data_IF_882065063422
#
_entry.id   IF_882065063422
#
_cell.length_a   1.000
_cell.length_b   1.000
_cell.length_c   1.000
_cell.angle_alpha   90.00
_cell.angle_beta   90.00
_cell.angle_gamma   90.00
#
_symmetry.space_group_name_H-M   'P 1'
#
loop_
_entity.id
_entity.type
_entity.pdbx_description
1 polymer ?
#
# COMPACT_ATOMS: atom_id res chain seq x y z
N UNK A 1 -2.13 17.59 13.37
CA UNK A 1 -2.47 16.69 12.93
C UNK A 1 -1.26 16.75 11.32
N UNK A 2 -0.96 15.55 11.11
CA UNK A 2 0.08 15.29 9.90
C UNK A 2 -1.20 15.28 8.89
N UNK A 3 -0.54 15.59 7.65
CA UNK A 3 -1.13 15.40 6.10
C UNK A 3 -1.06 14.02 5.59
N UNK A 4 -1.55 13.44 5.16
CA UNK A 4 -0.70 12.48 4.52
C UNK A 4 -1.13 13.15 2.86
N UNK A 5 0.21 13.38 2.60
CA UNK A 5 0.19 13.92 1.27
C UNK A 5 0.93 12.72 0.43
N UNK A 6 1.69 11.63 0.90
CA UNK A 6 1.92 10.57 -0.11
C UNK A 6 1.56 8.85 0.62
N UNK A 7 1.25 8.19 -0.47
CA UNK A 7 0.57 7.15 0.15
C UNK A 7 0.76 6.11 -0.80
N UNK A 8 2.08 5.17 0.15
CA UNK A 8 2.39 3.81 -0.73
C UNK A 8 1.97 2.58 -1.18
N UNK A 9 1.75 2.16 -1.83
CA UNK A 9 0.64 1.24 -2.55
C UNK A 9 1.46 -0.23 -2.75
N UNK A 10 1.12 -0.95 -2.10
CA UNK A 10 1.82 -2.43 -2.32
C UNK A 10 0.29 -3.58 -3.44
N UNK A 11 0.07 -3.79 -4.04
CA UNK A 11 -0.64 -4.86 -5.01
C UNK A 11 0.19 -5.29 -6.00
N UNK A 12 -0.75 -6.42 -6.86
CA UNK A 12 -0.11 -7.43 -7.23
C UNK A 12 0.74 -7.09 -8.85
N UNK A 13 1.53 -7.91 -9.01
CA UNK A 13 2.22 -8.08 -10.39
C UNK A 13 1.06 -8.70 -11.49
N UNK A 14 -0.32 -8.93 -11.14
CA UNK A 14 -1.15 -9.82 -11.80
C UNK A 14 -2.74 -8.71 -11.32
N UNK A 15 -3.61 -8.98 -12.71
CA UNK A 15 -4.76 -8.29 -11.97
C UNK A 15 -5.52 -9.03 -11.42
N UNK A 16 -5.33 -10.62 -11.19
CA UNK A 16 -6.37 -11.47 -10.47
C UNK A 16 -7.06 -12.18 -11.19
N UNK A 17 -8.18 -12.63 -10.83
CA UNK A 17 -9.16 -13.47 -11.85
C UNK A 17 -10.15 -12.41 -11.98
N UNK A 18 -11.04 -11.83 -10.75
CA UNK A 18 -12.16 -10.74 -10.33
C UNK A 18 -11.52 -9.34 -11.69
N UNK A 19 -12.82 -9.27 -12.09
CA UNK A 19 -12.32 -7.63 -12.37
C UNK A 19 -12.65 -6.74 -11.90
N UNK A 20 -13.14 -6.72 -10.84
CA UNK A 20 -13.52 -5.99 -9.48
C UNK A 20 -12.14 -5.66 -8.67
N UNK A 21 -10.97 -6.45 -8.95
CA UNK A 21 -9.66 -5.93 -8.36
C UNK A 21 -9.00 -4.96 -9.04
N UNK A 22 -9.63 -5.15 -10.38
CA UNK A 22 -8.82 -3.74 -11.71
C UNK A 22 -9.82 -2.81 -10.96
N UNK A 23 -10.93 -2.39 -10.91
CA UNK A 23 -11.63 -1.56 -10.91
C UNK A 23 -11.37 -0.63 -9.38
N UNK A 24 -11.35 -1.65 -8.49
CA UNK A 24 -10.66 -0.61 -7.14
C UNK A 24 -9.63 -0.33 -6.95
N UNK A 25 -8.73 -0.87 -7.93
CA UNK A 25 -7.45 -0.21 -8.12
C UNK A 25 -7.22 1.17 -9.16
N UNK A 26 -8.13 1.19 -9.85
CA UNK A 26 -8.59 2.20 -10.80
C UNK A 26 -8.67 3.21 -9.98
N UNK A 27 -10.31 3.29 -9.34
CA UNK A 27 -10.98 4.56 -8.32
C UNK A 27 -9.45 4.16 -7.33
N UNK A 28 -9.11 3.72 -7.03
CA UNK A 28 -7.76 4.03 -5.76
C UNK A 28 -6.62 4.84 -6.04
N UNK A 29 -5.82 4.87 -7.41
CA UNK A 29 -5.29 5.59 -8.43
C UNK A 29 -6.15 7.23 -8.48
N UNK A 30 -7.32 7.18 -8.62
CA UNK A 30 -8.03 8.45 -9.11
C UNK A 30 -7.89 8.94 -7.81
N UNK A 31 -8.98 8.47 -6.69
CA UNK A 31 -8.89 8.83 -5.64
C UNK A 31 -7.76 9.46 -4.76
N UNK A 32 -6.78 8.89 -4.81
CA UNK A 32 -5.36 9.64 -4.17
C UNK A 32 -4.95 10.78 -4.59
N UNK A 33 -5.22 10.79 -6.46
CA UNK A 33 -5.06 12.04 -7.06
C UNK A 33 -6.20 13.16 -6.84
N UNK A 34 -7.37 12.78 -6.87
CA UNK A 34 -8.76 13.76 -6.72
C UNK A 34 -8.16 14.57 -5.16
N UNK A 35 -7.75 13.95 -4.23
CA UNK A 35 -7.16 14.11 -2.76
C UNK A 35 -5.89 14.96 -2.96
N UNK A 36 -5.30 15.66 -3.92
CA UNK A 36 -4.18 16.34 -4.05
C UNK A 36 -2.62 15.17 -3.27
N UNK A 37 -3.30 13.91 -2.87
CA UNK A 37 -2.14 13.10 -2.64
C UNK A 37 -0.92 12.58 -3.61
N UNK A 38 0.07 11.78 -3.52
CA UNK A 38 1.16 11.57 -4.56
C UNK A 38 1.02 9.73 -4.16
N UNK A 39 1.53 9.00 -5.16
CA UNK A 39 1.30 7.78 -5.18
C UNK A 39 2.72 7.46 -5.13
N UNK A 40 2.94 6.28 -4.28
CA UNK A 40 4.30 5.97 -4.40
C UNK A 40 4.12 3.94 -4.77
N UNK A 41 4.48 3.57 -5.14
CA UNK A 41 4.79 2.12 -5.53
C UNK A 41 5.92 1.47 -6.17
N UNK A 42 5.69 0.35 -6.44
CA UNK A 42 7.11 -0.73 -7.03
C UNK A 42 7.46 -0.46 -8.44
N UNK A 43 6.92 0.15 -8.91
CA UNK A 43 7.30 1.14 -10.17
C UNK A 43 7.00 0.42 -11.59
N UNK A 44 6.56 -0.99 -11.81
CA UNK A 44 6.52 -1.61 -12.71
C UNK A 44 4.74 -1.48 -13.03
N UNK A 45 5.10 -1.50 -14.83
CA UNK A 45 3.95 -1.24 -15.77
C UNK A 45 2.58 -2.30 -15.69
N UNK A 46 2.53 -3.51 -15.22
CA UNK A 46 2.10 -4.91 -14.98
C UNK A 46 0.89 -4.89 -13.99
N UNK A 47 -0.19 -5.85 -14.16
CA UNK A 47 -1.14 -5.84 -13.17
C UNK A 47 -1.53 -4.95 -12.46
N UNK A 48 -2.10 -5.12 -11.27
CA UNK A 48 -2.79 -3.91 -10.38
C UNK A 48 -1.55 -2.94 -10.21
N UNK A 49 0.01 -2.95 -10.40
CA UNK A 49 0.57 -1.91 -10.12
C UNK A 49 0.51 -0.84 -11.66
N UNK A 50 0.49 -1.22 -12.62
CA UNK A 50 -0.13 -0.46 -14.05
C UNK A 50 -1.30 0.21 -13.58
N UNK A 51 -2.07 -0.89 -13.19
CA UNK A 51 -3.72 0.11 -13.60
C UNK A 51 -3.50 1.24 -12.32
N UNK A 52 -3.04 0.79 -11.04
CA UNK A 52 -3.31 2.01 -10.15
C UNK A 52 -2.09 3.38 -10.29
N UNK A 53 -1.29 3.35 -11.07
CA UNK A 53 -0.36 4.29 -11.23
C UNK A 53 -1.20 5.23 -12.71
N UNK A 54 -1.35 4.18 -13.45
CA UNK A 54 -2.07 4.88 -14.53
C UNK A 54 -3.35 5.99 -14.35
N UNK A 55 -4.34 5.01 -13.47
CA UNK A 55 -5.22 5.99 -12.72
C UNK A 55 -5.29 7.08 -12.39
N UNK A 56 -3.63 7.26 -11.46
CA UNK A 56 -3.34 8.31 -10.83
C UNK A 56 -3.02 9.03 -11.08
N UNK A 57 -2.22 9.05 -12.92
CA UNK A 57 -1.42 9.83 -13.86
C UNK A 57 -2.91 10.49 -14.47
N UNK A 58 -3.64 9.43 -15.04
CA UNK A 58 -4.76 9.81 -15.78
C UNK A 58 -5.90 11.24 -15.38
N UNK A 59 -5.65 11.15 -13.60
CA UNK A 59 -6.43 12.34 -13.08
C UNK A 59 -5.48 13.18 -13.02
N UNK A 60 -4.62 13.21 -12.86
CA UNK A 60 -3.66 14.60 -13.28
C UNK A 60 -2.82 14.73 -11.68
N UNK A 61 -2.82 13.27 -11.02
CA UNK A 61 -1.81 13.16 -9.96
C UNK A 61 -0.72 12.70 -10.30
N UNK A 62 0.02 12.71 -9.11
CA UNK A 62 1.59 12.43 -9.55
C UNK A 62 1.56 10.80 -8.85
N UNK A 63 2.80 10.60 -9.99
CA UNK A 63 3.24 8.40 -9.14
C UNK A 63 4.42 8.79 -9.45
N UNK A 64 5.37 7.94 -8.14
CA UNK A 64 6.62 7.59 -8.10
C UNK A 64 6.90 6.15 -8.04
N UNK A 65 7.94 5.74 -8.66
CA UNK A 65 7.80 4.41 -8.45
C UNK A 65 9.27 4.07 -7.97
N UNK A 66 9.45 3.18 -7.35
CA UNK A 66 10.49 2.75 -6.71
C UNK A 66 11.06 0.97 -7.26
N UNK A 67 11.90 0.82 -8.15
CA UNK A 67 12.05 -0.39 -8.57
C UNK A 67 14.13 -0.83 -8.36
N UNK A 68 13.84 -2.25 -8.44
CA UNK A 68 15.16 -2.58 -8.33
C UNK A 68 15.97 -2.98 -10.01
N UNK A 69 17.54 -2.71 -9.82
CA UNK A 69 17.97 -3.10 -11.74
C UNK A 69 17.31 -4.17 -12.01
N UNK A 70 17.59 -5.46 -11.07
CA UNK A 70 17.34 -7.23 -11.44
C UNK A 70 15.48 -6.81 -12.05
N UNK A 71 14.82 -6.26 -11.23
CA UNK A 71 12.79 -6.30 -11.76
C UNK A 71 13.42 -5.48 -12.59
N UNK A 72 13.62 -4.24 -12.96
CA UNK A 72 13.45 -3.35 -14.11
C UNK A 72 13.71 -4.08 -15.45
N UNK A 73 14.73 -5.04 -15.74
CA UNK A 73 14.26 -6.49 -16.50
C UNK A 73 13.67 -7.31 -16.92
N UNK A 74 12.79 -7.60 -15.82
CA UNK A 74 11.72 -8.52 -15.94
C UNK A 74 10.76 -7.84 -15.38
N UNK A 75 10.40 -7.15 -14.88
CA UNK A 75 8.86 -6.15 -14.74
C UNK A 75 9.46 -4.94 -15.78
N UNK A 76 8.34 -4.82 -16.65
CA UNK A 76 8.37 -3.21 -17.47
C UNK A 76 8.22 -2.03 -16.94
N UNK A 77 9.58 -1.53 -16.78
CA UNK A 77 9.49 -0.18 -15.25
C UNK A 77 8.49 0.61 -16.66
N UNK A 78 7.70 1.34 -15.54
CA UNK A 78 6.52 2.14 -16.74
C UNK A 78 7.10 3.09 -16.69
N UNK A 79 6.38 3.83 -18.07
CA UNK A 79 7.25 4.60 -18.81
C UNK A 79 6.74 5.90 -18.99
N UNK A 80 5.97 6.06 -18.05
CA UNK A 80 5.14 7.59 -18.01
C UNK A 80 5.12 8.23 -16.44
N UNK A 81 5.75 7.27 -15.41
CA UNK A 81 6.16 7.99 -13.97
C UNK A 81 6.47 9.92 -13.89
N UNK A 82 5.92 10.30 -13.24
CA UNK A 82 6.69 11.63 -12.50
C UNK A 82 7.69 11.45 -12.10
N UNK A 83 8.45 10.30 -11.28
CA UNK A 83 9.69 10.02 -11.10
C UNK A 83 9.89 8.73 -10.91
N UNK A 84 11.03 7.94 -11.32
CA UNK A 84 11.43 6.71 -11.26
C UNK A 84 12.76 6.37 -10.37
N UNK A 85 12.70 5.98 -9.39
CA UNK A 85 14.21 5.99 -8.48
C UNK A 85 14.23 3.86 -8.94
N UNK A 86 15.50 4.26 -9.38
CA UNK A 86 16.03 2.71 -9.78
C UNK A 86 17.59 2.50 -8.94
N UNK A 87 16.67 1.30 -7.92
CA UNK A 87 17.83 0.55 -6.47
C UNK A 87 18.70 -0.45 -7.08
N UNK A 88 19.54 -0.51 -6.17
CA UNK A 88 20.35 -1.51 -6.08
C UNK A 88 19.88 -3.08 -5.60
N UNK A 89 18.73 -3.00 -4.39
CA UNK A 89 18.50 -3.94 -3.66
C UNK A 89 17.15 -4.04 -3.09
N UNK A 90 16.39 -4.87 -3.13
CA UNK A 90 15.12 -5.26 -2.15
C UNK A 90 15.02 -4.06 -0.82
N UNK A 91 16.33 -4.32 -0.18
CA UNK A 91 16.10 -3.75 1.04
C UNK A 91 16.48 -1.60 0.71
N UNK A 92 16.86 -1.85 0.06
CA UNK A 92 17.20 -0.08 -0.71
C UNK A 92 15.46 0.20 -1.23
N UNK A 93 14.95 -0.98 -2.02
CA UNK A 93 13.52 -0.34 -2.31
C UNK A 93 12.39 0.08 -1.30
N UNK A 94 12.17 -1.08 -0.47
CA UNK A 94 11.42 -0.71 0.55
C UNK A 94 11.85 0.21 1.89
N UNK A 95 12.79 0.68 1.92
CA UNK A 95 13.53 1.82 2.63
C UNK A 95 12.67 2.60 2.01
N UNK A 96 13.16 2.98 0.68
CA UNK A 96 12.95 4.47 0.36
C UNK A 96 11.52 4.57 -0.48
N UNK A 97 10.86 3.50 -0.19
CA UNK A 97 9.47 3.32 -0.56
C UNK A 97 9.04 3.86 0.73
N UNK A 98 9.73 3.68 1.58
CA UNK A 98 9.17 4.18 3.51
C UNK A 98 9.56 5.40 3.52
N UNK A 99 10.44 5.30 3.03
CA UNK A 99 10.90 7.29 3.68
C UNK A 99 10.04 7.81 2.59
N UNK A 100 9.53 7.80 1.32
CA UNK A 100 9.25 8.70 0.56
C UNK A 100 7.53 9.13 0.88
N UNK A 101 7.30 8.09 1.77
CA UNK A 101 5.24 7.84 1.76
C UNK A 101 5.16 8.08 3.44
N UNK A 102 3.88 8.95 3.47
CA UNK A 102 3.37 9.23 4.95
C UNK A 102 2.18 7.78 5.23
N UNK A 103 1.58 6.99 4.75
CA UNK A 103 0.74 6.18 4.89
C UNK A 103 1.02 4.66 3.85
N UNK A 104 0.67 3.40 3.75
CA UNK A 104 1.10 2.67 3.59
C UNK A 104 -0.17 2.01 3.08
N UNK A 105 -1.11 1.33 1.93
CA UNK A 105 -1.83 0.56 1.75
C UNK A 105 -1.65 -0.82 0.70
N UNK A 106 -2.20 -1.45 0.94
CA UNK A 106 -2.38 -3.23 0.46
C UNK A 106 -3.36 -3.16 -0.19
N UNK A 107 -3.40 -3.38 -1.42
CA UNK A 107 -4.61 -4.27 -2.31
C UNK A 107 -4.66 -5.29 -2.56
N UNK A 108 -5.46 -6.04 -3.32
CA UNK A 108 -5.17 -7.58 -4.13
C UNK A 108 -3.75 -7.31 -4.46
N UNK A 109 -2.98 -8.96 -3.99
CA UNK A 109 -1.79 -9.05 -4.66
C UNK A 109 -1.90 -10.77 -3.98
N UNK A 110 -0.42 -10.39 -4.21
CA UNK A 110 0.20 -11.71 -3.94
C UNK A 110 1.22 -11.54 -3.31
N UNK A 111 2.16 -12.99 -2.49
CA UNK A 111 3.23 -12.54 -1.61
C UNK A 111 4.43 -11.49 -1.19
N UNK A 112 4.90 -11.10 -2.39
CA UNK A 112 5.36 -9.89 -2.64
C UNK A 112 4.30 -8.30 -1.74
N UNK A 113 3.17 -8.59 -2.21
CA UNK A 113 1.98 -7.23 -1.72
C UNK A 113 2.36 -7.83 -0.25
N UNK A 114 2.12 -8.99 0.30
CA UNK A 114 2.05 -9.62 1.38
C UNK A 114 3.02 -9.31 2.60
N UNK A 115 4.37 -9.49 1.93
CA UNK A 115 5.16 -9.56 2.55
C UNK A 115 6.09 -7.98 2.95
N UNK A 116 5.89 -7.00 1.40
CA UNK A 116 6.47 -5.61 1.93
C UNK A 116 5.30 -4.89 2.80
N UNK A 117 3.76 -5.25 2.81
CA UNK A 117 3.05 -4.59 3.82
C UNK A 117 2.90 -5.07 5.05
N UNK A 118 3.24 -6.59 5.36
CA UNK A 118 3.65 -6.93 6.22
C UNK A 118 4.80 -6.32 7.64
N UNK A 119 6.03 -5.98 6.73
CA UNK A 119 6.85 -5.76 6.45
C UNK A 119 6.86 -4.36 7.57
N UNK A 120 6.18 -3.70 6.44
CA UNK A 120 5.59 -2.16 7.37
C UNK A 120 4.92 -1.93 8.25
N UNK A 121 3.75 -3.19 8.61
CA UNK A 121 3.24 -3.46 9.84
C UNK A 121 4.05 -3.31 11.16
N UNK A 122 5.39 -4.44 10.64
CA UNK A 122 5.90 -4.86 11.76
C UNK A 122 6.71 -3.80 11.84
N UNK A 123 7.61 -2.55 11.29
CA UNK A 123 8.29 -1.68 11.08
C UNK A 123 7.27 -0.39 12.19
N UNK A 124 5.57 -0.27 12.21
CA UNK A 124 5.01 0.46 12.91
C UNK A 124 5.29 -0.36 14.34
N UNK A 125 5.22 -1.54 14.28
CA UNK A 125 4.85 -2.51 15.67
C UNK A 125 6.31 -1.93 16.63
N UNK A 126 7.09 -1.67 15.83
CA UNK A 126 9.01 -1.67 16.20
C UNK A 126 9.16 -0.08 16.91
N UNK A 127 8.46 0.72 16.22
CA UNK A 127 8.12 2.02 16.48
C UNK A 127 9.26 2.67 15.62
N UNK A 128 9.58 1.58 15.06
CA UNK A 128 10.58 2.88 13.42
C UNK A 128 9.66 3.59 13.02
N UNK A 129 9.01 3.99 12.41
CA UNK A 129 7.92 4.84 12.23
C UNK A 129 6.25 4.78 13.15
N UNK A 130 6.17 5.77 12.61
CA UNK A 130 4.66 5.81 13.35
C UNK A 130 3.91 6.21 12.24
N UNK A 131 3.89 5.62 10.59
CA UNK A 131 2.52 5.86 9.67
C UNK A 131 1.39 4.72 9.53
N UNK A 132 0.44 5.57 9.43
CA UNK A 132 -0.84 4.41 9.23
C UNK A 132 -0.92 3.26 7.87
N UNK A 133 -1.02 1.95 8.50
CA UNK A 133 -0.78 1.04 7.57
C UNK A 133 -3.04 0.61 7.07
N UNK A 134 -3.24 0.46 5.91
CA UNK A 134 -4.60 0.66 5.12
C UNK A 134 -4.86 -0.67 4.28
N UNK A 135 -5.74 -1.26 4.22
CA UNK A 135 -6.35 -2.72 3.60
C UNK A 135 -7.63 -2.36 2.67
N UNK A 136 -7.37 -2.57 1.82
CA UNK A 136 -8.09 -2.01 0.77
C UNK A 136 -8.94 -4.04 0.46
N UNK A 137 -9.97 -4.50 0.96
CA UNK A 137 -10.60 -5.64 1.31
C UNK A 137 -11.85 -5.74 0.31
N UNK A 138 -11.12 -5.76 -1.25
CA UNK A 138 -12.30 -5.56 -1.92
C UNK A 138 -13.00 -6.82 -2.14
N UNK A 139 -14.52 -6.93 -1.86
CA UNK A 139 -15.21 -8.30 -2.08
C UNK A 139 -14.85 -9.68 -0.93
N UNK A 140 -13.90 -9.42 -0.11
CA UNK A 140 -13.35 -10.11 1.02
C UNK A 140 -12.43 -10.81 0.83
N UNK A 141 -11.39 -10.59 -0.42
CA UNK A 141 -10.34 -10.44 -1.04
C UNK A 141 -9.07 -11.08 0.62
N UNK A 142 -9.35 -10.14 1.64
CA UNK A 142 -8.33 -10.83 2.70
C UNK A 142 -9.75 -11.38 4.08
N UNK A 143 -10.55 -11.49 3.47
CA UNK A 143 -11.46 -12.56 4.96
C UNK A 143 -10.28 -13.52 5.84
N UNK A 144 -9.63 -14.34 4.64
CA UNK A 144 -9.13 -15.54 5.40
C UNK A 144 -7.86 -15.04 5.85
N UNK A 145 -7.44 -14.20 5.64
CA UNK A 145 -5.90 -13.43 6.32
C UNK A 145 -6.47 -12.68 7.27
N UNK A 146 -7.41 -12.45 7.71
CA UNK A 146 -8.00 -11.75 8.69
C UNK A 146 -8.74 -12.90 9.90
N UNK A 147 -8.94 -13.80 9.39
CA UNK A 147 -9.20 -14.86 9.91
C UNK A 147 -8.20 -15.84 10.27
N UNK A 148 -6.90 -16.07 9.85
CA UNK A 148 -5.56 -16.33 10.75
C UNK A 148 -5.06 -15.25 11.68
N UNK A 149 -4.68 -13.88 11.39
CA UNK A 149 -4.85 -12.82 12.09
C UNK A 149 -5.35 -12.84 13.13
N UNK A 150 -6.58 -12.99 13.26
CA UNK A 150 -7.30 -13.55 14.68
C UNK A 150 -6.93 -14.32 15.26
N UNK A 151 -6.62 -15.78 14.61
CA UNK A 151 -6.48 -16.73 15.42
C UNK A 151 -4.84 -16.62 16.30
N UNK A 152 -4.28 -15.65 15.36
CA UNK A 152 -2.65 -15.60 15.65
C UNK A 152 -2.94 -14.85 17.31
N UNK A 153 -3.89 -13.99 17.36
CA UNK A 153 -4.16 -12.95 18.31
C UNK A 153 -4.66 -13.92 19.77
N UNK A 154 -5.98 -14.88 19.13
CA UNK A 154 -6.21 -15.55 19.83
C UNK A 154 -4.75 -16.86 21.21
N UNK A 155 -4.35 -16.88 19.96
CA UNK A 155 -3.05 -18.10 20.32
C UNK A 155 -1.72 -16.76 21.12
N UNK A 156 -2.60 -15.83 21.30
CA UNK A 156 -0.92 -15.05 21.70
C UNK A 156 0.04 -14.17 21.14
N UNK A 157 0.32 -14.86 20.07
CA UNK A 157 1.50 -14.25 19.44
C UNK A 157 1.03 -12.90 18.88
N UNK A 158 0.14 -12.13 18.39
CA UNK A 158 -0.20 -10.54 18.20
C UNK A 158 -1.02 -9.80 18.70
N UNK A 159 -0.82 -9.03 19.63
CA UNK A 159 -2.03 -8.28 20.82
C UNK A 159 -3.42 -7.49 19.43
N UNK A 160 -4.35 -7.95 20.64
CA UNK A 160 -5.34 -7.37 19.83
C UNK A 160 -5.12 -5.80 19.13
N UNK A 161 -4.44 -5.12 19.74
CA UNK A 161 -4.60 -3.60 19.39
C UNK A 161 -3.69 -3.71 18.04
N UNK A 162 -2.59 -4.35 18.23
CA UNK A 162 -1.97 -3.91 16.50
C UNK A 162 -2.85 -4.54 15.85
N UNK A 163 -4.09 -5.37 15.63
CA UNK A 163 -4.53 -5.59 14.79
C UNK A 163 -5.66 -4.32 14.41
N UNK A 164 -6.19 -4.00 15.76
CA UNK A 164 -7.09 -2.59 16.08
C UNK A 164 -6.50 -1.26 15.43
N UNK A 165 -5.29 -1.27 15.34
CA UNK A 165 -4.42 0.06 14.65
C UNK A 165 -3.95 0.09 13.09
N UNK A 166 -5.03 -1.10 12.25
CA UNK A 166 -5.24 -1.58 10.90
C UNK A 166 -6.51 -0.91 9.94
N UNK A 167 -6.29 0.57 9.46
CA UNK A 167 -7.43 0.93 8.90
C UNK A 167 -7.92 -0.68 7.86
N UNK A 168 -9.14 -0.67 7.85
CA UNK A 168 -9.57 -1.87 7.13
C UNK A 168 -10.81 -1.19 6.36
N UNK A 169 -10.90 -1.06 5.19
CA UNK A 169 -12.55 -1.21 4.46
C UNK A 169 -12.63 -1.25 2.47
N UNK A 170 -13.80 -1.66 2.42
CA UNK A 170 -14.04 -2.26 1.27
C UNK A 170 -14.32 -0.89 0.43
N UNK A 171 -14.42 0.19 1.19
CA UNK A 171 -14.60 1.20 0.24
C UNK A 171 -13.03 2.64 -0.03
N UNK A 172 -13.14 3.04 -1.25
CA UNK A 172 -11.74 3.09 -1.14
C UNK A 172 -11.64 5.19 -0.54
N UNK A 173 -12.89 5.53 -0.42
CA UNK A 173 -13.14 6.80 0.08
C UNK A 173 -13.08 6.75 1.45
N UNK A 174 -13.41 6.06 1.98
CA UNK A 174 -13.66 5.83 3.36
C UNK A 174 -12.20 5.52 4.08
N UNK A 175 -11.64 5.10 3.14
CA UNK A 175 -10.58 3.97 3.95
C UNK A 175 -9.12 5.09 3.65
N UNK A 176 -9.12 6.20 2.79
CA UNK A 176 -8.42 7.52 2.72
C UNK A 176 -8.44 8.30 3.70
N UNK A 177 -10.04 8.14 3.97
CA UNK A 177 -10.27 9.31 5.23
C UNK A 177 -9.87 8.71 6.34
N UNK A 178 -10.54 7.77 6.43
CA UNK A 178 -9.57 6.94 7.64
C UNK A 178 -8.14 7.12 7.81
N UNK A 179 -7.57 6.81 6.74
CA UNK A 179 -5.97 7.10 6.65
C UNK A 179 -5.32 8.70 7.18
N UNK A 180 -6.25 9.96 6.66
CA UNK A 180 -6.11 11.14 6.70
C UNK A 180 -6.34 11.45 8.75
N UNK A 181 -7.33 11.19 9.20
CA UNK A 181 -7.86 10.98 10.21
C UNK A 181 -6.94 10.02 11.47
N UNK A 182 -6.25 9.14 11.13
CA UNK A 182 -5.46 8.61 11.85
C UNK A 182 -4.10 9.06 12.21
N UNK A 183 -4.70 10.08 13.39
CA UNK A 183 -2.86 10.06 14.15
C UNK A 183 -1.85 9.71 15.03
N UNK A 184 -0.80 9.77 15.31
CA UNK A 184 0.19 9.20 15.54
C UNK A 184 -0.09 8.55 16.71
N UNK A 185 -0.91 9.24 17.05
CA UNK A 185 -1.13 8.43 19.30
C UNK A 185 -1.97 7.34 19.50
N UNK A 186 -2.34 6.63 18.17
CA UNK A 186 -2.53 5.14 18.21
C UNK A 186 -2.11 4.12 18.05
N UNK A 187 -0.59 4.65 17.34
CA UNK A 187 0.28 3.63 17.32
C UNK A 187 1.55 3.46 18.01
N UNK A 188 1.67 4.89 18.85
CA UNK A 188 2.78 4.57 19.86
C UNK A 188 2.22 4.53 21.38
N UNK A 189 1.01 3.98 21.80
CA UNK A 189 0.27 3.51 23.27
C UNK A 189 1.02 2.40 23.43
N UNK A 190 1.99 1.66 23.13
CA UNK A 190 1.66 0.71 23.53
C UNK A 190 2.92 -0.06 24.69
#
# INVERSE_FOLDING_TARGET
MTTVETVCVFCGSSTGADPAFTAAAERFGSAVAARGMELVYGGASVGLMGVVADAALAAGGRATGVITESLAGHEIAHGTLSDLHVVSSMHERKALMSELSDAFVMLPGGFGTYEEFMESVTWAQLGIHDKSCGILNVDGFFDDLFGFVRHAVDQGFIKARQVDALVISDDVDELLTALEGSTRDQVAAG
#
